data_IF_353571833693
#
_entry.id   IF_353571833693
#
_cell.length_a   1.000
_cell.length_b   1.000
_cell.length_c   1.000
_cell.angle_alpha   90.00
_cell.angle_beta   90.00
_cell.angle_gamma   90.00
#
_symmetry.space_group_name_H-M   'P 1'
#
loop_
_entity.id
_entity.type
_entity.pdbx_description
1 polymer ?
#
# COMPACT_ATOMS: atom_id res chain seq x y z
N UNK A 1 8.70 -14.08 -12.11
CA UNK A 1 8.02 -13.95 -12.34
C UNK A 1 6.47 -13.79 -11.49
N UNK A 2 5.23 -12.67 -12.06
CA UNK A 2 4.70 -12.21 -10.83
C UNK A 2 3.18 -13.31 -10.74
N UNK A 3 3.19 -13.24 -9.68
CA UNK A 3 1.74 -14.11 -9.01
C UNK A 3 0.83 -13.18 -8.98
N UNK A 4 0.38 -13.35 -10.18
CA UNK A 4 -1.32 -12.45 -10.64
C UNK A 4 -2.13 -12.74 -9.52
N UNK A 5 -2.64 -13.88 -9.49
CA UNK A 5 -3.31 -14.96 -8.48
C UNK A 5 -3.21 -14.40 -7.21
N UNK A 6 -2.00 -14.48 -6.40
CA UNK A 6 -1.48 -14.42 -5.13
C UNK A 6 -1.56 -12.88 -4.92
N UNK A 7 -1.51 -11.58 -6.01
CA UNK A 7 -1.65 -10.20 -5.87
C UNK A 7 -3.09 -10.19 -5.45
N UNK A 8 -4.01 -10.47 -6.61
CA UNK A 8 -5.18 -10.66 -6.44
C UNK A 8 -6.54 -10.59 -4.99
N UNK A 9 -5.91 -12.08 -4.63
CA UNK A 9 -6.10 -12.70 -3.12
C UNK A 9 -5.67 -11.70 -2.12
N UNK A 10 -4.50 -11.04 -2.35
CA UNK A 10 -4.05 -10.32 -1.02
C UNK A 10 -4.95 -8.80 -1.47
N UNK A 11 -5.19 -8.72 -2.41
CA UNK A 11 -6.72 -7.36 -2.49
C UNK A 11 -7.90 -8.00 -2.13
N UNK A 12 -8.17 -9.31 -1.66
CA UNK A 12 -9.42 -9.67 -1.80
C UNK A 12 -10.21 -9.68 -2.66
N UNK A 13 -9.75 -9.85 -3.56
CA UNK A 13 -10.71 -10.17 -5.67
C UNK A 13 -10.69 -11.61 -5.32
N UNK A 14 -11.12 -12.32 -5.02
CA UNK A 14 -11.34 -13.81 -4.86
C UNK A 14 -11.89 -14.36 -6.19
N UNK A 15 -13.04 -13.38 -6.54
CA UNK A 15 -13.86 -13.82 -7.96
C UNK A 15 -12.45 -13.65 -9.07
N UNK A 16 -11.88 -12.22 -9.32
CA UNK A 16 -11.25 -12.20 -10.11
C UNK A 16 -10.35 -13.22 -10.52
N UNK A 17 -9.21 -13.39 -9.25
CA UNK A 17 -8.25 -14.55 -8.71
C UNK A 17 -8.94 -16.00 -9.68
N UNK A 18 -10.08 -16.04 -9.48
CA UNK A 18 -10.79 -17.16 -10.25
C UNK A 18 -11.22 -17.30 -11.32
N UNK A 19 -11.32 -16.34 -11.74
CA UNK A 19 -11.66 -16.08 -13.09
C UNK A 19 -10.57 -15.93 -14.19
N UNK A 20 -9.38 -15.48 -13.57
CA UNK A 20 -7.70 -15.37 -13.70
C UNK A 20 -7.29 -16.87 -14.17
N UNK A 21 -7.17 -17.70 -12.99
CA UNK A 21 -6.99 -19.10 -13.31
C UNK A 21 -7.36 -19.99 -14.46
N UNK A 22 -8.99 -19.71 -14.79
CA UNK A 22 -10.08 -20.48 -15.57
C UNK A 22 -9.37 -19.86 -17.07
N UNK A 23 -8.53 -18.89 -17.26
CA UNK A 23 -8.48 -18.06 -18.16
C UNK A 23 -7.28 -18.85 -18.62
N UNK A 24 -6.44 -18.81 -17.68
CA UNK A 24 -5.03 -19.84 -17.78
C UNK A 24 -5.23 -21.18 -18.58
N UNK A 25 -6.38 -21.91 -17.66
CA UNK A 25 -6.41 -22.97 -18.15
C UNK A 25 -6.86 -23.67 -19.08
N UNK A 26 -7.20 -22.61 -19.55
CA UNK A 26 -7.67 -22.45 -21.15
C UNK A 26 -6.51 -22.44 -22.53
N UNK A 27 -5.27 -22.15 -21.75
CA UNK A 27 -4.25 -22.02 -22.95
C UNK A 27 -3.70 -20.53 -23.10
N UNK A 28 -2.12 -20.51 -23.21
CA UNK A 28 -1.53 -19.15 -23.68
C UNK A 28 -1.68 -19.00 -24.90
N UNK A 29 -2.39 -17.69 -25.28
CA UNK A 29 -2.31 -17.17 -26.27
C UNK A 29 -1.79 -15.60 -26.01
N UNK A 30 -1.46 -15.27 -27.11
CA UNK A 30 -0.99 -13.93 -27.47
C UNK A 30 -1.41 -12.72 -27.26
N UNK A 31 -3.51 -12.95 -27.18
CA UNK A 31 -3.99 -11.85 -26.20
C UNK A 31 -3.76 -11.80 -24.43
N UNK A 32 -3.88 -13.12 -24.19
CA UNK A 32 -3.60 -13.45 -22.68
C UNK A 32 -2.52 -13.01 -22.04
N UNK A 33 -0.95 -13.23 -23.24
CA UNK A 33 -0.37 -12.17 -22.65
C UNK A 33 -0.09 -11.15 -22.60
N UNK A 34 -0.85 -10.19 -23.49
CA UNK A 34 -1.42 -8.81 -23.37
C UNK A 34 -2.11 -8.30 -22.04
N UNK A 35 -3.14 -9.21 -21.95
CA UNK A 35 -4.26 -8.82 -20.75
C UNK A 35 -2.80 -9.12 -19.70
N UNK A 36 -2.29 -10.18 -19.32
CA UNK A 36 -1.22 -10.36 -18.29
C UNK A 36 -0.53 -9.18 -17.97
N UNK A 37 0.18 -8.54 -19.09
CA UNK A 37 1.01 -7.42 -18.89
C UNK A 37 0.26 -6.03 -18.30
N UNK A 38 -1.22 -6.06 -19.02
CA UNK A 38 -1.95 -5.21 -18.31
C UNK A 38 -2.54 -5.31 -17.21
N UNK A 39 -2.78 -5.92 -16.48
CA UNK A 39 -3.45 -6.74 -14.88
C UNK A 39 -2.18 -6.56 -14.20
N UNK A 40 -0.83 -6.69 -14.44
CA UNK A 40 0.46 -6.64 -13.60
C UNK A 40 0.45 -5.53 -13.76
N UNK A 41 0.14 -4.50 -14.87
CA UNK A 41 0.71 -2.96 -14.57
C UNK A 41 -0.51 -2.24 -13.87
N UNK A 42 -1.71 -2.83 -13.77
CA UNK A 42 -2.81 -2.22 -12.53
C UNK A 42 -2.47 -2.70 -11.16
N UNK A 43 -2.11 -4.05 -10.94
CA UNK A 43 -2.02 -4.21 -9.49
C UNK A 43 -0.57 -3.30 -9.11
N UNK A 44 0.49 -3.23 -9.71
CA UNK A 44 1.21 -2.34 -9.37
C UNK A 44 0.87 -0.88 -9.08
N UNK A 45 -0.10 -0.42 -10.07
CA UNK A 45 -0.55 1.01 -9.44
C UNK A 45 -1.28 1.34 -8.58
N UNK A 46 -1.80 -0.11 -7.89
CA UNK A 46 -3.36 -0.02 -7.17
C UNK A 46 -2.47 -0.12 -5.67
N UNK A 47 -0.75 -1.00 -5.75
CA UNK A 47 -0.46 -1.30 -4.54
C UNK A 47 0.39 -0.02 -4.32
N UNK A 48 0.79 0.77 -5.29
CA UNK A 48 1.56 2.31 -5.02
C UNK A 48 0.50 2.99 -4.37
N UNK A 49 -0.46 3.23 -4.74
CA UNK A 49 -1.81 3.63 -4.03
C UNK A 49 -2.12 3.65 -2.71
N UNK A 50 -2.48 2.39 -2.40
CA UNK A 50 -2.85 2.03 -1.43
C UNK A 50 -1.92 2.58 -0.26
N UNK A 51 -0.12 2.45 -1.04
CA UNK A 51 0.92 2.19 0.32
C UNK A 51 0.95 3.85 0.70
N UNK A 52 0.75 4.60 -0.32
CA UNK A 52 0.20 6.14 -0.20
C UNK A 52 -0.68 6.44 0.65
N UNK A 53 -1.94 5.62 0.51
CA UNK A 53 -3.23 5.77 1.48
C UNK A 53 -3.15 5.72 2.54
N UNK A 54 -2.39 4.45 2.79
CA UNK A 54 -1.92 3.82 4.23
C UNK A 54 -1.55 4.75 4.88
N UNK A 55 0.19 5.25 4.48
CA UNK A 55 0.77 6.46 4.79
C UNK A 55 0.53 7.61 5.44
N UNK A 56 -0.40 7.85 4.10
CA UNK A 56 -1.88 9.32 4.87
C UNK A 56 -2.60 9.10 6.02
N UNK A 57 -3.04 7.96 5.52
CA UNK A 57 -3.90 7.88 7.42
C UNK A 57 -2.99 7.13 8.61
N UNK A 58 -1.85 6.95 8.50
CA UNK A 58 -0.96 6.61 9.73
C UNK A 58 -0.71 7.65 10.15
N UNK A 59 0.03 9.20 9.09
CA UNK A 59 0.21 10.30 9.86
C UNK A 59 -1.11 10.91 10.37
N UNK A 60 -2.14 10.79 9.77
CA UNK A 60 -3.46 11.64 10.29
C UNK A 60 -3.57 10.75 11.21
N UNK A 61 -3.48 9.90 11.66
CA UNK A 61 -4.10 8.90 13.05
C UNK A 61 -3.31 9.24 14.45
N UNK A 62 -2.05 9.21 14.20
CA UNK A 62 -0.65 9.71 14.75
C UNK A 62 -1.35 10.83 15.98
N UNK A 63 -1.83 11.56 15.08
CA UNK A 63 -2.23 12.63 15.68
C UNK A 63 -0.79 12.97 16.26
N UNK A 64 0.37 13.47 15.68
CA UNK A 64 1.44 13.68 16.03
C UNK A 64 1.33 15.12 16.80
N UNK A 65 1.40 15.42 17.92
CA UNK A 65 1.16 16.81 19.16
C UNK A 65 2.42 17.49 18.01
N UNK A 66 1.52 18.95 17.95
CA UNK A 66 1.47 20.38 17.04
C UNK A 66 3.63 20.72 17.63
N UNK A 67 4.09 20.39 16.65
CA UNK A 67 5.79 20.67 16.94
C UNK A 67 5.86 21.50 18.01
N UNK A 68 6.15 21.07 18.89
CA UNK A 68 6.92 21.80 20.29
C UNK A 68 8.49 22.22 19.31
N UNK A 69 7.80 23.74 18.85
CA UNK A 69 9.06 24.26 18.43
C UNK A 69 10.04 25.01 20.11
N UNK A 70 11.39 24.94 19.70
CA UNK A 70 12.22 24.94 20.71
C UNK A 70 11.69 26.44 21.70
N UNK A 71 10.91 27.52 20.67
CA UNK A 71 10.34 28.84 21.01
C UNK A 71 9.14 28.42 21.84
N UNK A 72 8.63 27.40 21.60
CA UNK A 72 6.72 27.14 22.68
C UNK A 72 7.27 26.34 23.73
N UNK A 73 8.39 25.94 24.07
CA UNK A 73 8.90 25.53 25.27
C UNK A 73 9.42 26.12 26.22
N UNK A 74 8.29 25.74 27.35
CA UNK A 74 8.76 26.51 28.76
C UNK A 74 9.75 25.90 29.40
N UNK A 75 11.05 25.98 29.29
CA UNK A 75 12.07 25.80 30.16
C UNK A 75 12.26 25.44 31.71
N UNK A 76 11.39 27.16 31.99
CA UNK A 76 11.44 27.21 33.36
C UNK A 76 10.32 26.20 34.63
N UNK A 77 9.02 25.53 33.40
CA UNK A 77 8.29 24.44 33.99
C UNK A 77 9.35 23.38 34.27
N UNK A 78 9.68 23.02 33.28
CA UNK A 78 10.68 21.89 33.63
C UNK A 78 11.89 21.61 33.95
N UNK A 79 12.07 20.43 35.37
CA UNK A 79 12.91 20.29 36.56
C UNK A 79 14.20 19.96 35.59
N UNK A 80 15.12 20.73 35.35
CA UNK A 80 16.22 20.44 34.46
C UNK A 80 17.15 19.84 35.58
N UNK A 81 17.71 18.29 35.77
CA UNK A 81 18.63 17.79 36.30
C UNK A 81 19.85 18.42 36.15
N UNK A 82 20.13 19.24 36.75
CA UNK A 82 21.71 19.88 37.10
C UNK A 82 22.89 18.71 37.86
N UNK A 83 23.65 18.19 37.26
CA UNK A 83 25.18 17.85 37.68
C UNK A 83 26.03 18.55 37.61
#
# INVERSE_FOLDING_TARGET
>A
MREVIAELKALRLHGMAGAWADLQGLGTNARLDAAQWLVEHLLQAEQEDRAVRSVRHQILSARFPVHRDLAGFDFDASRVDRT
#
